data_IF_535956317806
#
_entry.id   IF_535956317806
#
_cell.length_a   1.000
_cell.length_b   1.000
_cell.length_c   1.000
_cell.angle_alpha   90.00
_cell.angle_beta   90.00
_cell.angle_gamma   90.00
#
_symmetry.space_group_name_H-M   'P 1'
#
loop_
_entity.id
_entity.type
_entity.pdbx_description
1 polymer ?
#
# COMPACT_ATOMS: atom_id res chain seq x y z
N UNK A 1 -4.50 -16.57 11.03
CA UNK A 1 -3.12 -15.47 11.84
C UNK A 1 -3.26 -14.48 12.13
N UNK A 2 -2.58 -12.97 12.86
CA UNK A 2 -3.24 -11.92 13.17
C UNK A 2 -1.84 -10.96 12.69
N UNK A 3 -2.26 -10.17 11.38
CA UNK A 3 -0.82 -8.95 10.97
C UNK A 3 -1.54 -7.88 11.35
N UNK A 4 -0.32 -6.71 10.94
CA UNK A 4 -0.12 -5.28 10.95
C UNK A 4 0.48 -4.67 9.83
N UNK A 5 -0.10 -3.68 9.14
CA UNK A 5 0.17 -3.30 8.30
C UNK A 5 0.64 -2.08 8.46
N UNK A 6 2.21 -1.41 8.69
CA UNK A 6 2.13 0.34 8.81
C UNK A 6 2.41 0.86 7.50
N UNK A 7 1.08 1.94 7.79
CA UNK A 7 0.81 3.07 6.92
C UNK A 7 1.34 4.21 7.08
N UNK A 8 1.25 4.66 8.25
CA UNK A 8 1.12 6.05 8.64
C UNK A 8 1.94 6.69 8.06
N UNK A 9 3.30 6.79 7.34
CA UNK A 9 4.14 7.14 6.70
C UNK A 9 3.70 8.97 5.69
N UNK A 10 4.60 9.82 6.10
CA UNK A 10 4.36 11.17 5.25
C UNK A 10 4.34 11.22 3.94
N UNK A 11 4.74 10.45 3.08
CA UNK A 11 5.05 9.80 1.81
C UNK A 11 5.20 10.91 1.08
N UNK A 12 6.40 11.58 1.36
CA UNK A 12 7.13 12.62 0.36
C UNK A 12 8.14 11.99 -0.55
N UNK A 13 8.84 11.12 -0.27
CA UNK A 13 9.48 10.52 -1.56
C UNK A 13 8.43 10.81 -2.96
N UNK A 14 7.64 9.85 -2.71
CA UNK A 14 6.46 9.77 -3.86
C UNK A 14 5.52 10.70 -4.14
N UNK A 15 5.65 11.71 -4.06
CA UNK A 15 4.37 13.06 -4.04
C UNK A 15 4.77 13.14 -5.68
N UNK A 16 5.75 12.94 -6.37
CA UNK A 16 5.66 13.55 -7.53
C UNK A 16 5.21 12.65 -8.78
N UNK A 17 4.75 11.54 -8.27
CA UNK A 17 4.09 10.45 -8.88
C UNK A 17 2.66 9.99 -8.43
N UNK A 18 2.43 10.41 -6.93
CA UNK A 18 1.50 9.79 -6.44
C UNK A 18 1.20 10.89 -5.34
N UNK A 19 0.19 12.35 -5.79
CA UNK A 19 0.18 13.17 -5.09
C UNK A 19 -0.70 13.47 -4.02
N UNK A 20 -2.16 12.73 -4.45
CA UNK A 20 -3.25 12.72 -4.37
C UNK A 20 -3.95 11.71 -3.23
N UNK A 21 -3.26 11.10 -2.93
CA UNK A 21 -3.27 9.28 -2.26
C UNK A 21 -1.78 9.14 -0.99
N UNK A 22 -2.14 8.99 -0.18
CA UNK A 22 -1.41 7.84 0.31
C UNK A 22 -0.26 7.06 -0.22
N UNK A 23 0.59 6.85 -0.04
CA UNK A 23 1.40 5.81 -0.70
C UNK A 23 1.19 4.44 -0.63
N UNK A 24 0.65 4.02 0.51
CA UNK A 24 -0.09 2.30 0.03
C UNK A 24 -1.47 2.39 -0.55
N UNK A 25 -1.62 3.35 -1.37
CA UNK A 25 -2.34 3.30 -2.50
C UNK A 25 -2.12 4.03 -3.61
N UNK A 26 -0.58 4.14 -3.82
CA UNK A 26 -0.27 4.14 -5.05
C UNK A 26 -0.88 3.37 -6.45
N UNK A 27 -1.18 3.60 -6.98
CA UNK A 27 -1.64 2.50 -8.16
C UNK A 27 -0.03 1.68 -8.66
N UNK A 28 -0.39 0.20 -8.94
CA UNK A 28 0.75 -0.64 -9.17
C UNK A 28 -0.05 -1.68 -10.17
N UNK A 29 0.18 -1.57 -11.25
CA UNK A 29 -0.73 -1.84 -12.93
C UNK A 29 -2.16 -1.86 -12.32
N UNK A 30 -2.41 -0.67 -12.15
CA UNK A 30 -3.82 -0.73 -11.95
C UNK A 30 -4.63 -0.86 -10.88
N UNK A 31 -3.63 -1.12 -9.47
CA UNK A 31 -4.27 -1.95 -8.59
C UNK A 31 -3.47 -1.18 -7.13
N UNK A 32 -4.15 -0.79 -6.07
CA UNK A 32 -2.90 -0.29 -4.66
C UNK A 32 -2.52 -1.12 -4.64
N UNK A 33 -1.13 -0.49 -4.50
CA UNK A 33 0.19 -1.14 -3.61
C UNK A 33 -0.69 -1.99 -1.95
N UNK A 34 -1.17 -1.38 -1.02
CA UNK A 34 -2.08 -2.26 -0.36
C UNK A 34 -2.94 -3.55 -0.24
N UNK A 35 -3.12 -3.18 -1.78
CA UNK A 35 -4.09 -4.96 -2.01
C UNK A 35 -3.35 -5.66 -2.45
N UNK A 36 -2.03 -5.52 -3.01
CA UNK A 36 -0.98 -6.52 -3.10
C UNK A 36 -0.56 -7.39 -1.59
N UNK A 37 -0.34 -6.28 -0.54
CA UNK A 37 -0.03 -7.02 0.67
C UNK A 37 -1.09 -7.63 1.44
N UNK A 38 -2.71 -7.41 0.81
CA UNK A 38 -3.29 -7.74 1.81
C UNK A 38 -3.63 -9.30 0.98
N UNK A 39 -3.75 -9.44 -0.11
CA UNK A 39 -3.36 -10.70 -1.10
C UNK A 39 -2.43 -11.60 -0.84
N UNK A 40 -1.35 -11.18 -0.19
CA UNK A 40 0.04 -11.85 0.12
C UNK A 40 -0.27 -12.32 1.94
N UNK A 41 -0.87 -11.78 2.52
CA UNK A 41 -1.10 -12.23 3.81
C UNK A 41 -2.52 -13.08 3.73
N UNK A 42 -3.08 -13.16 3.00
CA UNK A 42 -4.35 -14.13 2.33
C UNK A 42 -4.29 -15.28 2.59
N UNK A 43 -2.36 -15.72 1.79
CA UNK A 43 -1.97 -17.14 1.89
C UNK A 43 -1.84 -17.52 2.74
N UNK A 44 -1.80 -17.08 4.21
CA UNK A 44 -1.17 -17.59 5.32
C UNK A 44 -2.34 -17.42 6.40
N UNK A 45 -3.51 -16.98 5.95
CA UNK A 45 -5.00 -17.15 6.57
C UNK A 45 -5.20 -18.70 6.68
#
# INVERSE_FOLDING_TARGET
>A
MKAVILAGGLGKRLRKVVRDKPKSMAPVLGKPFLQYQIEQLKKYN
#
